data_IF_836092297331
#
_entry.id   IF_836092297331
#
_cell.length_a   1.000
_cell.length_b   1.000
_cell.length_c   1.000
_cell.angle_alpha   90.00
_cell.angle_beta   90.00
_cell.angle_gamma   90.00
#
_symmetry.space_group_name_H-M   'P 1'
#
loop_
_entity.id
_entity.type
_entity.pdbx_description
1 polymer ?
#
# COMPACT_ATOMS: atom_id res chain seq x y z
N UNK A 1 56.42 -20.94 -25.71
CA UNK A 1 55.31 -19.40 -25.66
C UNK A 1 54.94 -19.37 -24.47
N UNK A 2 54.87 -17.74 -23.97
CA UNK A 2 54.19 -17.63 -22.57
C UNK A 2 52.73 -17.12 -22.71
N UNK A 3 51.67 -18.51 -22.24
CA UNK A 3 50.21 -18.34 -22.77
C UNK A 3 50.03 -17.36 -21.38
N UNK A 4 49.08 -16.24 -22.22
CA UNK A 4 48.60 -15.14 -21.12
C UNK A 4 47.55 -15.98 -20.82
N UNK A 5 47.27 -15.51 -19.18
CA UNK A 5 46.18 -15.43 -18.59
C UNK A 5 44.79 -15.00 -18.96
N UNK A 6 44.04 -15.80 -18.91
CA UNK A 6 42.62 -15.09 -19.29
C UNK A 6 42.40 -13.60 -18.44
N UNK A 7 42.83 -13.46 -17.52
CA UNK A 7 42.97 -12.09 -16.36
C UNK A 7 43.07 -11.07 -17.74
N UNK A 8 44.10 -11.36 -18.22
CA UNK A 8 44.68 -10.56 -19.27
C UNK A 8 44.37 -9.73 -20.72
N UNK A 9 42.90 -10.21 -21.04
CA UNK A 9 41.84 -10.00 -21.74
C UNK A 9 40.49 -8.93 -21.37
N UNK A 10 40.74 -8.91 -19.78
CA UNK A 10 39.46 -8.63 -19.29
C UNK A 10 39.90 -6.83 -18.84
N UNK A 11 38.73 -6.29 -18.85
CA UNK A 11 38.91 -4.61 -18.93
C UNK A 11 39.17 -4.60 -17.38
N UNK A 12 40.16 -3.26 -16.89
CA UNK A 12 40.99 -3.06 -16.38
C UNK A 12 39.84 -2.87 -15.52
N UNK A 13 38.56 -2.03 -15.74
CA UNK A 13 37.52 -1.98 -14.49
C UNK A 13 36.61 -3.34 -14.09
N UNK A 14 37.23 -4.36 -14.49
CA UNK A 14 36.26 -5.84 -14.41
C UNK A 14 37.09 -6.45 -13.25
N UNK A 15 38.54 -5.89 -12.75
CA UNK A 15 39.23 -6.60 -11.95
C UNK A 15 39.11 -6.72 -10.58
N UNK A 16 39.28 -7.74 -9.89
CA UNK A 16 39.07 -7.31 -8.34
C UNK A 16 39.36 -6.50 -7.70
N UNK A 17 40.72 -6.10 -8.11
CA UNK A 17 41.70 -4.78 -7.84
C UNK A 17 40.71 -3.66 -7.51
N UNK A 18 39.56 -3.60 -8.78
CA UNK A 18 38.76 -2.05 -8.96
C UNK A 18 37.43 -2.39 -8.01
N UNK A 19 36.96 -3.59 -8.29
CA UNK A 19 35.67 -3.77 -6.91
C UNK A 19 35.81 -3.14 -5.66
N UNK A 20 37.35 -3.57 -5.18
CA UNK A 20 37.99 -3.94 -4.06
C UNK A 20 38.03 -2.53 -3.99
N UNK A 21 38.78 -1.27 -4.77
CA UNK A 21 38.67 -0.22 -4.68
C UNK A 21 37.66 0.91 -4.62
N UNK A 22 36.20 0.10 -5.19
CA UNK A 22 35.22 0.95 -5.53
C UNK A 22 34.13 0.75 -4.27
N UNK A 23 34.25 -0.28 -3.41
CA UNK A 23 33.43 -1.04 -2.20
C UNK A 23 34.63 -0.53 -1.34
N UNK A 24 35.96 0.02 -1.27
CA UNK A 24 37.15 0.26 -0.14
C UNK A 24 36.56 1.83 0.73
N UNK A 25 35.39 2.39 -0.18
CA UNK A 25 34.86 3.20 0.71
C UNK A 25 33.97 2.73 1.72
N UNK A 26 34.92 2.64 3.27
CA UNK A 26 34.16 2.32 4.73
C UNK A 26 33.13 3.62 4.66
N UNK A 27 31.84 3.57 4.65
CA UNK A 27 30.55 4.44 4.84
C UNK A 27 30.52 4.11 6.66
N UNK A 28 31.30 4.92 7.30
CA UNK A 28 30.58 4.76 9.14
C UNK A 28 29.32 4.50 9.15
N UNK A 29 28.91 3.56 9.96
CA UNK A 29 27.38 3.61 10.26
C UNK A 29 27.14 4.96 11.32
N UNK A 30 25.83 5.28 10.21
CA UNK A 30 25.01 6.15 10.89
C UNK A 30 24.49 6.24 12.21
N UNK A 31 24.91 6.36 13.75
CA UNK A 31 24.36 6.08 14.74
C UNK A 31 22.84 5.98 14.29
N UNK A 32 21.98 5.63 15.59
CA UNK A 32 20.64 5.23 15.52
C UNK A 32 19.99 6.84 16.20
N UNK A 33 18.82 6.96 15.59
CA UNK A 33 18.12 7.88 15.48
C UNK A 33 18.30 8.82 16.82
N UNK A 34 18.47 8.46 17.92
CA UNK A 34 18.09 8.65 19.41
C UNK A 34 19.17 9.50 19.94
N UNK A 35 20.64 9.78 18.67
CA UNK A 35 21.71 10.50 19.23
C UNK A 35 22.38 11.06 17.91
N UNK A 36 21.13 11.52 17.29
CA UNK A 36 21.47 12.94 16.07
C UNK A 36 20.73 14.04 16.92
N UNK A 37 21.82 15.44 16.67
CA UNK A 37 21.59 16.30 17.41
C UNK A 37 20.00 16.87 16.44
N UNK A 38 19.53 17.64 17.34
CA UNK A 38 18.02 17.72 16.64
C UNK A 38 18.59 19.12 15.98
N UNK A 39 17.68 18.91 14.52
CA UNK A 39 18.61 19.96 13.65
C UNK A 39 17.31 20.69 13.34
N UNK A 40 17.76 22.04 13.51
CA UNK A 40 16.54 23.03 12.96
C UNK A 40 16.44 23.41 11.60
N UNK A 41 17.02 22.94 10.82
CA UNK A 41 17.05 22.76 9.18
C UNK A 41 15.59 22.17 8.78
N UNK A 42 15.13 23.09 7.84
CA UNK A 42 13.67 22.82 7.57
C UNK A 42 13.65 21.41 6.53
N UNK A 43 12.78 20.45 6.80
CA UNK A 43 12.84 19.51 6.75
C UNK A 43 12.54 19.38 5.11
N UNK A 44 13.49 18.78 4.30
CA UNK A 44 13.36 18.53 2.49
C UNK A 44 11.66 17.83 2.22
N UNK A 45 10.95 19.14 1.27
CA UNK A 45 9.72 18.81 1.10
C UNK A 45 9.94 17.32 0.59
N UNK A 46 8.30 16.32 0.75
CA UNK A 46 8.50 14.89 -0.03
C UNK A 46 8.65 14.89 -1.64
N UNK A 47 8.95 14.09 -1.69
CA UNK A 47 9.39 13.91 -3.09
C UNK A 47 7.98 13.73 -4.09
N UNK A 48 7.64 14.12 -4.92
CA UNK A 48 6.57 14.01 -5.69
C UNK A 48 6.20 12.20 -6.30
N UNK A 49 5.31 12.25 -5.22
CA UNK A 49 5.49 10.44 -5.93
C UNK A 49 3.93 10.80 -7.06
N UNK A 50 4.57 10.32 -8.27
CA UNK A 50 3.71 10.52 -9.12
C UNK A 50 3.28 8.71 -9.76
N UNK A 51 2.20 8.54 -9.55
CA UNK A 51 1.67 7.72 -9.85
C UNK A 51 1.27 7.28 -11.53
N UNK A 52 2.50 5.94 -12.04
CA UNK A 52 2.17 5.87 -13.43
C UNK A 52 0.56 5.84 -13.61
N UNK A 53 0.86 6.31 -14.96
CA UNK A 53 -0.49 6.01 -15.63
C UNK A 53 -0.97 4.64 -15.51
N UNK A 54 -2.55 4.54 -14.79
CA UNK A 54 -3.43 3.06 -14.80
C UNK A 54 -3.58 2.28 -15.97
N UNK A 55 -3.58 0.96 -15.36
CA UNK A 55 -3.73 0.29 -16.55
C UNK A 55 -5.44 0.78 -17.63
N UNK A 56 -5.05 0.91 -18.70
CA UNK A 56 -6.41 1.24 -19.45
C UNK A 56 -7.54 0.41 -19.03
N UNK A 57 -8.72 0.94 -18.44
CA UNK A 57 -9.79 -0.42 -18.23
C UNK A 57 -10.64 -0.49 -19.80
N UNK A 58 -10.56 -1.98 -20.20
CA UNK A 58 -11.13 -2.48 -20.56
C UNK A 58 -12.26 -1.94 -20.75
N UNK A 59 -13.80 -1.39 -21.73
CA UNK A 59 -14.65 -1.07 -21.30
C UNK A 59 -15.15 -2.97 -21.86
N UNK A 60 -15.79 -3.50 -21.06
CA UNK A 60 -16.90 -4.32 -21.56
C UNK A 60 -17.97 -3.81 -22.75
N UNK A 61 -17.49 -4.47 -23.31
CA UNK A 61 -18.86 -4.27 -24.80
C UNK A 61 -20.12 -4.85 -23.92
N UNK A 62 -21.22 -3.51 -23.81
CA UNK A 62 -22.23 -3.84 -23.76
C UNK A 62 -22.79 -5.06 -24.55
N UNK A 63 -23.72 -6.66 -24.25
CA UNK A 63 -24.52 -7.02 -25.15
C UNK A 63 -25.16 -6.43 -25.25
N UNK A 64 -25.51 -6.62 -27.14
CA UNK A 64 -26.40 -6.33 -27.53
C UNK A 64 -27.60 -6.84 -26.90
N UNK A 65 -27.79 -7.43 -26.27
CA UNK A 65 -29.10 -8.41 -25.92
C UNK A 65 -29.04 -7.85 -24.67
N UNK A 66 -30.35 -7.27 -24.19
CA UNK A 66 -30.93 -6.79 -23.22
C UNK A 66 -30.73 -7.80 -21.56
N UNK A 67 -30.73 -7.30 -20.17
CA UNK A 67 -30.27 -8.76 -19.23
C UNK A 67 -31.56 -9.33 -19.35
N UNK A 68 -31.94 -10.70 -19.39
CA UNK A 68 -32.70 -11.67 -19.02
C UNK A 68 -33.54 -10.91 -17.72
N UNK A 69 -35.19 -10.91 -17.83
CA UNK A 69 -35.70 -10.39 -16.54
C UNK A 69 -34.92 -10.95 -15.19
N UNK A 70 -34.71 -9.92 -14.21
CA UNK A 70 -34.40 -10.94 -13.57
C UNK A 70 -35.39 -11.12 -12.76
N UNK A 71 -35.70 -12.68 -12.47
CA UNK A 71 -36.83 -13.57 -11.78
C UNK A 71 -36.97 -12.85 -10.58
N UNK A 72 -38.20 -12.57 -10.00
CA UNK A 72 -38.35 -11.57 -9.25
C UNK A 72 -37.96 -12.09 -7.58
N UNK A 73 -37.14 -13.14 -7.40
CA UNK A 73 -37.44 -14.22 -6.41
C UNK A 73 -35.92 -13.98 -5.52
N UNK A 74 -35.03 -12.64 -5.82
CA UNK A 74 -33.98 -12.37 -5.25
C UNK A 74 -34.37 -11.62 -4.39
N UNK A 75 -35.36 -11.48 -3.42
CA UNK A 75 -35.01 -10.68 -1.98
C UNK A 75 -33.54 -10.26 -1.30
N UNK A 76 -33.32 -9.03 -1.81
CA UNK A 76 -32.51 -8.27 -1.24
C UNK A 76 -32.76 -8.78 -0.04
N UNK A 77 -32.28 -9.22 0.80
CA UNK A 77 -32.13 -8.72 2.23
C UNK A 77 -31.43 -8.04 3.09
N UNK A 78 -32.24 -7.21 2.85
CA UNK A 78 -31.06 -5.71 3.61
C UNK A 78 -31.77 -6.49 4.93
N UNK A 79 -30.32 -6.74 5.83
CA UNK A 79 -30.46 -7.01 7.16
C UNK A 79 -30.22 -6.04 7.93
N UNK A 80 -31.30 -4.97 8.61
CA UNK A 80 -31.31 -3.80 9.56
C UNK A 80 -30.96 -4.40 11.07
N UNK A 81 -29.87 -3.83 11.11
CA UNK A 81 -29.21 -4.06 12.61
C UNK A 81 -30.50 -3.36 13.64
N UNK A 82 -31.09 -3.87 14.50
CA UNK A 82 -31.89 -3.41 15.95
C UNK A 82 -30.68 -3.20 16.68
N UNK A 83 -30.60 -1.98 17.46
CA UNK A 83 -30.27 -1.25 18.55
C UNK A 83 -30.88 -2.05 19.86
N UNK A 84 -29.47 -3.05 20.75
CA UNK A 84 -30.37 -3.04 22.24
C UNK A 84 -30.55 -2.41 23.07
N UNK A 85 -30.01 -1.01 22.71
CA UNK A 85 -30.46 0.03 23.69
C UNK A 85 -31.89 0.61 23.75
N UNK A 86 -32.18 0.69 22.74
CA UNK A 86 -33.49 1.97 22.56
C UNK A 86 -34.35 0.90 21.34
N UNK A 87 -34.00 -0.59 20.62
CA UNK A 87 -34.48 -1.22 19.95
C UNK A 87 -35.02 -1.13 18.71
N UNK A 88 -34.40 0.58 18.13
CA UNK A 88 -34.76 0.94 16.77
C UNK A 88 -33.49 0.26 15.72
N UNK A 89 -34.11 0.16 14.61
CA UNK A 89 -33.33 -0.38 13.86
C UNK A 89 -32.04 0.62 12.80
N UNK A 90 -30.52 0.10 12.70
CA UNK A 90 -30.11 1.18 11.25
C UNK A 90 -28.92 1.36 12.39
N UNK A 91 -28.92 1.16 13.50
CA UNK A 91 -27.20 1.67 14.35
C UNK A 91 -27.18 -0.06 15.62
N UNK A 92 -25.83 -0.23 16.07
CA UNK A 92 -25.83 -0.41 17.14
C UNK A 92 -25.88 0.52 18.22
N UNK A 93 -25.73 -0.73 19.65
CA UNK A 93 -25.53 -0.28 21.13
C UNK A 93 -24.30 0.85 21.09
N UNK A 94 -23.08 0.93 20.31
CA UNK A 94 -21.82 1.64 20.99
C UNK A 94 -22.03 2.97 20.01
N UNK A 95 -23.33 3.31 18.71
CA UNK A 95 -23.47 4.42 18.10
C UNK A 95 -24.44 4.82 18.81
N UNK A 96 -25.57 4.37 19.77
CA UNK A 96 -26.83 4.71 20.00
C UNK A 96 -26.69 6.25 20.73
N UNK A 97 -27.53 6.80 20.27
CA UNK A 97 -27.66 8.52 20.82
C UNK A 97 -29.07 8.22 21.86
N UNK A 98 -29.81 7.45 21.80
CA UNK A 98 -31.43 7.13 22.28
C UNK A 98 -31.33 6.92 23.67
N UNK A 99 -32.18 7.43 24.70
CA UNK A 99 -32.48 7.03 26.09
C UNK A 99 -32.46 5.44 25.68
N UNK A 100 -32.48 4.64 27.12
CA UNK A 100 -32.81 3.26 27.19
C UNK A 100 -34.13 3.07 27.27
N UNK A 101 -34.60 1.65 26.50
CA UNK A 101 -35.80 1.90 26.59
C UNK A 101 -36.16 1.02 27.96
N UNK A 102 -37.20 1.67 28.74
CA UNK A 102 -37.49 1.76 29.30
C UNK A 102 -38.47 -0.15 29.80
N UNK A 103 -37.71 -1.23 30.54
CA UNK A 103 -38.30 -2.40 30.55
C UNK A 103 -40.04 -3.02 30.88
N UNK A 104 -40.35 -2.11 31.42
CA UNK A 104 -41.78 -2.04 32.10
C UNK A 104 -42.75 -1.51 31.21
N UNK A 105 -43.18 -1.45 29.74
CA UNK A 105 -43.89 -1.25 28.96
C UNK A 105 -44.16 -2.20 27.86
#
# INVERSE_FOLDING_TARGET
>A
MRVKSAENFLSPFLTMKTIRKTYGICFNPVNSKEFWEPSDQLKPDPLRIVRPAGRPTKRRKEAVQPPAPVDGNKVRRTFHVTCSKCGEKGHYFKTCKGAPKNPNR
#
